data_IF_982069462542
#
_entry.id   IF_982069462542
#
_cell.length_a   1.000
_cell.length_b   1.000
_cell.length_c   1.000
_cell.angle_alpha   90.00
_cell.angle_beta   90.00
_cell.angle_gamma   90.00
#
_symmetry.space_group_name_H-M   'P 1'
#
loop_
_entity.id
_entity.type
_entity.pdbx_description
1 polymer ?
#
# COMPACT_ATOMS: atom_id res chain seq x y z
N UNK A 1 -9.93 -1.69 -3.30
CA UNK A 1 -9.51 -2.80 -2.59
C UNK A 1 -10.91 -3.87 -3.46
N UNK A 2 -10.52 -5.03 -3.33
CA UNK A 2 -11.75 -5.92 -4.29
C UNK A 2 -13.04 -5.74 -3.18
N UNK A 3 -14.27 -5.85 -3.59
CA UNK A 3 -15.49 -6.24 -2.48
C UNK A 3 -15.09 -7.12 -1.52
N UNK A 4 -14.66 -8.44 -2.21
CA UNK A 4 -13.94 -9.38 -0.92
C UNK A 4 -12.56 -9.58 0.48
N UNK A 5 -12.06 -8.46 -0.40
CA UNK A 5 -10.83 -7.33 0.80
C UNK A 5 -11.46 -6.38 1.02
N UNK A 6 -12.54 -5.85 0.92
CA UNK A 6 -13.16 -4.52 1.73
C UNK A 6 -13.36 -5.12 2.82
N UNK A 7 -13.02 -4.14 3.79
CA UNK A 7 -14.02 -3.95 5.14
C UNK A 7 -13.98 -2.76 5.50
N UNK A 8 -15.71 -2.57 5.53
CA UNK A 8 -16.18 -1.20 5.76
C UNK A 8 -15.79 -0.18 7.00
N UNK A 9 -15.41 0.74 6.68
CA UNK A 9 -14.75 1.66 7.85
C UNK A 9 -13.22 1.60 7.86
N UNK A 10 -12.77 1.01 7.25
CA UNK A 10 -10.92 0.57 7.21
C UNK A 10 -10.73 0.88 5.70
N UNK A 11 -11.42 -0.04 4.81
CA UNK A 11 -10.83 0.37 3.28
C UNK A 11 -11.08 1.49 2.71
N UNK A 12 -10.20 2.32 1.73
CA UNK A 12 -10.72 3.16 1.15
C UNK A 12 -11.41 2.58 -0.32
N UNK A 13 -12.11 3.69 -1.07
CA UNK A 13 -12.89 3.38 -2.72
C UNK A 13 -12.24 4.14 -2.96
N UNK A 14 -11.09 3.46 -4.14
CA UNK A 14 -10.16 4.26 -4.98
C UNK A 14 -11.20 4.47 -5.63
N UNK A 15 -10.77 5.45 -6.98
CA UNK A 15 -11.83 5.93 -8.22
C UNK A 15 -10.95 5.96 -9.52
N UNK A 16 -10.65 5.18 -10.32
CA UNK A 16 -10.14 6.03 -11.67
C UNK A 16 -10.94 6.05 -12.17
N UNK A 17 -10.84 7.96 -12.83
CA UNK A 17 -11.16 7.72 -13.92
C UNK A 17 -10.42 8.23 -15.08
N UNK A 18 -11.01 7.88 -16.51
CA UNK A 18 -10.44 8.43 -17.69
C UNK A 18 -11.21 9.42 -18.08
N UNK A 19 -10.53 11.19 -17.82
CA UNK A 19 -11.43 12.25 -18.78
C UNK A 19 -10.26 12.87 -18.90
N UNK A 20 -10.95 13.87 -19.61
CA UNK A 20 -10.14 15.16 -19.73
C UNK A 20 -10.67 16.48 -19.26
N UNK A 21 -11.48 16.61 -18.22
CA UNK A 21 -12.12 16.86 -17.42
C UNK A 21 -11.29 16.89 -15.99
N UNK A 22 -10.68 17.77 -15.93
CA UNK A 22 -10.07 17.80 -14.67
C UNK A 22 -11.34 18.18 -13.25
N UNK A 23 -12.75 18.61 -13.60
CA UNK A 23 -13.14 19.28 -12.45
C UNK A 23 -13.96 17.78 -11.77
N UNK A 24 -13.99 16.53 -13.21
CA UNK A 24 -14.09 14.99 -12.08
C UNK A 24 -13.54 14.68 -11.03
N UNK A 25 -12.66 15.36 -11.08
CA UNK A 25 -11.74 14.60 -9.41
C UNK A 25 -12.10 15.54 -8.22
N UNK A 26 -12.48 17.01 -8.42
CA UNK A 26 -12.97 17.42 -7.36
C UNK A 26 -14.26 17.02 -6.94
N UNK A 27 -15.32 16.93 -7.50
CA UNK A 27 -16.55 16.11 -7.43
C UNK A 27 -16.70 15.02 -6.55
N UNK A 28 -15.72 14.02 -7.47
CA UNK A 28 -15.46 12.65 -7.00
C UNK A 28 -15.00 12.41 -5.13
N UNK A 29 -13.56 13.99 -5.25
CA UNK A 29 -13.18 13.74 -3.51
C UNK A 29 -14.32 14.17 -2.66
N UNK A 30 -15.07 15.00 -3.20
CA UNK A 30 -16.44 15.73 -2.73
C UNK A 30 -17.00 14.56 -2.38
N UNK A 31 -17.54 13.41 -2.82
CA UNK A 31 -18.32 12.49 -2.60
C UNK A 31 -17.58 11.29 -1.34
N UNK A 32 -16.05 11.70 -0.80
CA UNK A 32 -15.26 10.93 -0.39
C UNK A 32 -14.57 10.08 -0.45
N UNK A 33 -14.80 9.87 -1.59
CA UNK A 33 -13.55 8.97 -2.76
C UNK A 33 -12.43 9.39 -2.88
N UNK A 34 -11.49 8.24 -3.15
CA UNK A 34 -10.22 8.44 -3.39
C UNK A 34 -9.93 8.47 -4.91
N UNK A 35 -10.23 9.83 -5.98
CA UNK A 35 -10.16 9.84 -7.46
C UNK A 35 -8.45 9.84 -7.57
N UNK A 36 -8.80 9.06 -9.19
CA UNK A 36 -7.60 9.48 -9.75
C UNK A 36 -7.77 9.65 -10.99
N UNK A 37 -7.47 10.40 -11.40
CA UNK A 37 -8.49 11.59 -13.17
C UNK A 37 -7.20 11.20 -14.56
N UNK A 38 -7.05 10.69 -15.52
CA UNK A 38 -5.75 10.59 -16.18
C UNK A 38 -6.57 10.58 -17.24
N UNK A 39 -6.26 11.49 -18.39
CA UNK A 39 -6.30 11.31 -19.86
C UNK A 39 -6.26 9.43 -20.23
N UNK A 40 -7.00 8.94 -21.43
CA UNK A 40 -6.58 7.77 -21.72
C UNK A 40 -5.52 7.94 -22.72
N UNK A 41 -4.84 9.23 -23.43
CA UNK A 41 -3.19 9.29 -23.11
C UNK A 41 -2.59 8.84 -22.07
N UNK A 42 -3.09 9.19 -21.27
CA UNK A 42 -1.69 9.47 -20.19
C UNK A 42 -1.72 7.94 -19.43
N UNK A 43 -3.25 7.13 -19.30
CA UNK A 43 -3.19 5.73 -18.86
C UNK A 43 -2.71 4.84 -19.69
N UNK A 44 -3.01 5.07 -20.97
CA UNK A 44 -2.13 4.15 -21.98
C UNK A 44 -0.90 3.79 -21.64
N UNK A 45 -0.19 5.41 -21.60
CA UNK A 45 1.71 5.76 -21.24
C UNK A 45 2.18 5.11 -19.67
N UNK A 46 0.77 4.91 -18.91
CA UNK A 46 1.67 4.66 -17.12
C UNK A 46 1.50 3.04 -17.65
N UNK A 47 1.00 2.51 -18.31
CA UNK A 47 0.13 1.12 -18.92
C UNK A 47 1.55 0.13 -19.54
N UNK A 48 2.09 1.29 -20.50
CA UNK A 48 3.37 0.77 -21.08
C UNK A 48 4.98 1.05 -20.49
N UNK A 49 4.27 1.93 -19.62
CA UNK A 49 5.85 2.16 -18.67
C UNK A 49 5.57 1.10 -17.56
N UNK A 50 4.41 0.42 -17.62
CA UNK A 50 4.82 -0.38 -16.60
C UNK A 50 4.22 0.04 -14.78
N UNK A 51 3.60 0.88 -14.95
CA UNK A 51 2.46 1.75 -13.47
C UNK A 51 2.30 0.25 -12.68
N UNK A 52 1.80 0.24 -11.63
CA UNK A 52 1.34 -0.82 -11.42
C UNK A 52 -0.10 -0.31 -10.70
N UNK A 53 0.00 1.53 -10.80
CA UNK A 53 -1.92 1.62 -11.09
C UNK A 53 -2.35 0.95 -11.87
N UNK A 54 -2.22 1.11 -13.56
CA UNK A 54 -2.56 0.01 -14.30
C UNK A 54 -3.08 -0.87 -13.91
N UNK A 55 -2.04 -1.51 -13.27
CA UNK A 55 -2.40 -3.47 -13.49
C UNK A 55 -3.43 -3.39 -12.08
N UNK A 56 -3.54 -3.02 -11.42
CA UNK A 56 -4.75 -2.21 -10.54
C UNK A 56 -5.89 -2.11 -11.58
N UNK A 57 -5.69 -1.18 -12.44
CA UNK A 57 -7.22 -0.74 -13.16
C UNK A 57 -7.36 -2.01 -13.72
N UNK A 58 -6.75 -2.40 -14.62
CA UNK A 58 -6.86 -3.85 -15.27
C UNK A 58 -7.47 -5.00 -15.11
N UNK A 59 -7.03 -5.32 -13.95
CA UNK A 59 -6.95 -6.84 -13.41
C UNK A 59 -7.48 -6.88 -11.70
N UNK A 60 -7.74 -5.22 -10.94
CA UNK A 60 -8.10 -5.83 -9.80
C UNK A 60 -9.35 -4.53 -9.53
N UNK A 61 -10.17 -4.03 -10.53
CA UNK A 61 -11.43 -3.03 -10.51
C UNK A 61 -12.49 -3.05 -11.66
N UNK A 62 -13.50 -3.13 -10.92
CA UNK A 62 -14.87 -3.07 -11.66
C UNK A 62 -15.30 -1.77 -12.32
N UNK A 63 -15.61 -2.37 -13.84
CA UNK A 63 -16.37 -0.95 -14.65
C UNK A 63 -17.31 -0.61 -13.79
N UNK A 64 -17.30 0.91 -13.11
CA UNK A 64 -18.94 1.59 -12.62
C UNK A 64 -19.33 2.12 -14.18
N UNK A 65 -19.01 2.65 -14.94
CA UNK A 65 -19.64 3.59 -15.82
C UNK A 65 -18.64 3.59 -17.25
N UNK A 66 -18.91 3.74 -18.15
CA UNK A 66 -18.39 3.75 -19.76
C UNK A 66 -17.71 2.35 -20.24
N UNK A 67 -16.70 2.34 -21.17
CA UNK A 67 -15.96 1.31 -21.37
C UNK A 67 -14.22 0.99 -20.78
N UNK A 68 -13.28 0.74 -20.60
CA UNK A 68 -12.30 0.08 -20.45
C UNK A 68 -11.96 0.10 -22.05
N UNK A 69 -10.40 0.73 -22.43
CA UNK A 69 -9.87 1.05 -23.46
C UNK A 69 -9.69 -0.51 -23.96
N UNK A 70 -10.05 -1.10 -25.19
CA UNK A 70 -10.04 -2.45 -25.86
C UNK A 70 -8.23 -2.80 -25.88
N UNK A 71 -7.75 -1.93 -26.38
CA UNK A 71 -6.13 -2.19 -26.57
C UNK A 71 -5.20 -1.80 -25.60
N UNK A 72 -5.23 -2.26 -24.60
CA UNK A 72 -4.13 -1.60 -23.66
C UNK A 72 -4.05 -2.42 -22.57
N UNK A 73 -2.74 -2.66 -22.66
CA UNK A 73 -2.23 -3.68 -22.11
C UNK A 73 -1.12 -3.33 -21.24
N UNK A 74 -1.31 -4.17 -19.84
CA UNK A 74 -0.05 -3.90 -18.94
C UNK A 74 1.65 -4.56 -19.63
N UNK A 75 2.59 -3.77 -19.21
CA UNK A 75 3.67 -4.31 -19.71
C UNK A 75 4.01 -4.70 -18.63
N UNK A 76 4.70 -5.45 -18.18
CA UNK A 76 5.22 -5.88 -16.56
C UNK A 76 6.51 -5.63 -16.86
N UNK A 77 7.50 -4.56 -16.18
CA UNK A 77 9.41 -4.00 -16.36
C UNK A 77 9.75 -4.10 -14.72
N UNK A 78 10.71 -4.25 -15.08
CA UNK A 78 11.86 -3.48 -13.63
C UNK A 78 11.59 -2.20 -13.17
N UNK A 79 10.92 -1.75 -13.62
CA UNK A 79 10.45 -0.37 -13.12
C UNK A 79 9.27 -0.64 -12.81
N UNK A 80 7.90 -1.18 -13.28
CA UNK A 80 6.66 -1.85 -11.90
C UNK A 80 7.43 -2.53 -10.54
N UNK A 81 8.34 -3.19 -10.48
CA UNK A 81 8.61 -3.45 -9.05
C UNK A 81 9.48 -2.62 -8.21
N UNK A 82 10.36 -1.96 -9.12
CA UNK A 82 10.96 -0.50 -8.52
C UNK A 82 10.14 0.26 -7.79
N UNK A 83 8.45 0.26 -8.97
CA UNK A 83 7.71 1.22 -7.80
C UNK A 83 6.94 0.56 -7.36
N UNK A 84 6.69 -0.96 -7.03
CA UNK A 84 5.99 -1.40 -5.77
C UNK A 84 6.77 -1.31 -4.64
N UNK A 85 8.18 -1.27 -4.94
CA UNK A 85 9.32 -1.13 -3.85
C UNK A 85 9.03 0.02 -2.81
N UNK A 86 9.33 1.40 -4.04
CA UNK A 86 9.22 2.10 -3.46
C UNK A 86 8.02 2.94 -2.93
N UNK A 87 6.97 2.22 -2.98
CA UNK A 87 5.62 2.36 -1.86
C UNK A 87 5.81 1.77 -0.26
N UNK A 88 6.62 0.82 -0.51
CA UNK A 88 6.53 0.06 1.08
C UNK A 88 6.80 0.98 2.33
N UNK A 89 8.02 1.94 2.03
CA UNK A 89 8.54 2.65 3.14
C UNK A 89 7.27 4.09 3.52
N UNK A 90 7.42 4.79 2.27
CA UNK A 90 5.70 5.20 2.79
C UNK A 90 4.62 4.86 3.63
N UNK A 91 3.87 3.56 3.08
CA UNK A 91 2.59 2.90 3.87
C UNK A 91 3.22 2.48 5.55
N UNK A 92 4.84 2.86 5.42
CA UNK A 92 5.60 2.08 7.12
C UNK A 92 5.54 3.93 7.81
N UNK A 93 6.00 4.76 6.99
CA UNK A 93 5.41 5.95 7.78
C UNK A 93 4.31 6.57 8.33
N UNK A 94 3.55 6.12 7.01
CA UNK A 94 1.96 6.48 7.44
C UNK A 94 1.50 5.57 8.57
N UNK A 95 1.78 4.45 8.55
CA UNK A 95 1.58 4.10 9.65
C UNK A 95 1.36 3.90 11.57
N UNK A 96 3.13 4.22 11.23
CA UNK A 96 3.43 5.07 12.71
C UNK A 96 3.31 6.25 12.81
N UNK A 97 2.96 7.32 12.14
CA UNK A 97 2.53 8.45 11.90
C UNK A 97 0.89 8.37 12.50
N UNK A 98 0.29 7.36 11.73
CA UNK A 98 -1.15 7.16 12.31
C UNK A 98 -1.28 6.61 13.95
N UNK A 99 -0.18 5.86 13.83
CA UNK A 99 -0.39 5.19 15.36
C UNK A 99 0.04 6.21 16.21
N UNK A 100 0.85 7.52 15.90
CA UNK A 100 1.11 8.80 17.05
C UNK A 100 0.18 9.20 17.08
N UNK A 101 -0.47 9.31 16.19
CA UNK A 101 -2.11 10.49 15.90
C UNK A 101 -2.85 9.56 16.88
N UNK A 102 -2.80 8.52 16.82
CA UNK A 102 -4.01 7.47 17.71
C UNK A 102 -5.07 7.45 16.29
N UNK A 103 -4.78 7.44 15.04
CA UNK A 103 -5.93 7.24 14.08
C UNK A 103 -5.34 5.48 14.03
N UNK A 104 -6.15 4.54 14.60
CA UNK A 104 -5.99 3.24 14.83
C UNK A 104 -6.40 2.21 13.24
N UNK A 105 -7.32 3.21 12.60
CA UNK A 105 -7.83 2.49 11.26
C UNK A 105 -6.60 2.90 10.31
N UNK A 106 -6.40 3.80 10.29
CA UNK A 106 -5.27 4.42 9.17
C UNK A 106 -3.71 3.87 9.44
N UNK A 107 -3.84 3.65 11.22
CA UNK A 107 -2.92 2.80 11.32
C UNK A 107 -2.59 0.60 10.61
N UNK A 108 -3.37 0.40 10.88
CA UNK A 108 -4.02 -0.78 10.36
C UNK A 108 -3.79 -0.97 9.19
N UNK A 109 -4.78 0.00 8.51
CA UNK A 109 -4.09 -0.25 6.94
C UNK A 109 -2.97 0.28 6.24
N UNK A 110 -2.48 1.18 6.88
CA UNK A 110 -1.19 1.53 5.62
C UNK A 110 0.12 0.53 6.58
N UNK A 111 -0.05 -0.18 7.31
CA UNK A 111 0.65 -1.45 7.42
C UNK A 111 0.14 -2.55 7.11
N UNK A 112 -1.23 -2.94 6.69
CA UNK A 112 -1.46 -3.78 5.55
C UNK A 112 -0.83 -3.46 4.38
N UNK A 113 -1.19 -2.13 3.67
CA UNK A 113 -0.51 -1.58 2.36
C UNK A 113 0.92 -1.87 2.14
N UNK A 114 1.37 -1.86 3.58
CA UNK A 114 3.27 -2.18 3.51
C UNK A 114 3.74 -3.32 3.41
N UNK A 115 2.82 -4.50 4.10
CA UNK A 115 3.29 -5.96 3.84
C UNK A 115 2.50 -6.18 2.66
N UNK A 116 1.49 -5.71 1.89
CA UNK A 116 0.82 -6.32 0.57
C UNK A 116 2.36 -6.22 -0.51
N UNK A 117 2.64 -4.26 -0.03
CA UNK A 117 3.68 -4.49 -1.50
C UNK A 117 4.68 -5.20 -0.91
N UNK A 118 5.21 -4.92 0.04
CA UNK A 118 6.72 -6.02 0.28
C UNK A 118 6.72 -7.76 -0.33
N UNK A 119 5.56 -8.01 -0.64
CA UNK A 119 5.36 -9.39 -0.80
C UNK A 119 4.80 -9.41 -2.41
N UNK A 120 4.06 -8.59 -2.91
CA UNK A 120 3.87 -8.18 -4.34
C UNK A 120 5.48 -7.62 -4.80
N UNK A 121 6.34 -6.88 -4.20
CA UNK A 121 7.34 -6.56 -4.99
C UNK A 121 8.89 -7.54 -4.46
N UNK A 122 8.44 -8.98 -3.78
CA UNK A 122 9.13 -10.09 -3.49
C UNK A 122 8.90 -10.55 -4.66
N UNK A 123 7.61 -11.33 -5.32
CA UNK A 123 7.21 -12.00 -6.02
C UNK A 123 7.19 -11.30 -7.76
N UNK A 124 7.30 -10.21 -7.65
CA UNK A 124 7.75 -9.22 -8.94
C UNK A 124 8.91 -10.06 -8.97
N UNK A 125 10.00 -8.98 -8.67
CA UNK A 125 11.25 -9.86 -8.50
C UNK A 125 11.71 -10.74 -9.24
N UNK A 126 11.15 -11.91 -8.02
CA UNK A 126 11.36 -13.25 -8.11
C UNK A 126 11.31 -13.78 -8.90
N UNK A 127 9.42 -14.05 -9.93
CA UNK A 127 8.78 -14.85 -10.83
C UNK A 127 8.13 -13.84 -11.67
N UNK A 128 8.47 -12.38 -11.77
CA UNK A 128 7.69 -11.80 -12.86
C UNK A 128 6.23 -11.89 -12.81
N UNK A 129 5.54 -11.51 -11.38
CA UNK A 129 3.75 -11.68 -11.31
C UNK A 129 3.98 -10.89 -9.80
N UNK A 130 2.64 -10.49 -9.97
CA UNK A 130 2.17 -9.41 -8.98
C UNK A 130 0.67 -9.89 -8.38
N UNK A 131 0.61 -10.99 -6.69
CA UNK A 131 -0.30 -11.37 -6.68
C UNK A 131 -1.60 -10.21 -6.12
N UNK A 132 -2.85 -10.35 -6.30
CA UNK A 132 -3.60 -9.34 -5.92
C UNK A 132 -4.43 -9.72 -4.92
N UNK A 133 -4.89 -11.37 -5.11
CA UNK A 133 -5.84 -11.42 -3.93
C UNK A 133 -5.25 -11.67 -2.02
N UNK A 134 -6.14 -11.68 -1.36
CA UNK A 134 -5.17 -11.77 -0.29
C UNK A 134 -4.58 -13.39 0.08
N UNK A 135 -5.89 -14.27 -0.46
CA UNK A 135 -4.77 -15.62 -0.41
C UNK A 135 -3.82 -15.82 -1.17
N UNK A 136 -3.93 -15.22 -2.73
CA UNK A 136 -2.73 -15.64 -3.61
C UNK A 136 -1.36 -14.73 -2.64
N UNK A 137 -1.45 -13.67 -2.25
CA UNK A 137 -0.62 -13.02 -0.87
C UNK A 137 -0.14 -13.46 0.02
N UNK A 138 -0.99 -14.37 0.45
CA UNK A 138 -0.26 -15.27 1.80
C UNK A 138 0.56 -16.17 1.08
N UNK A 139 -0.72 -16.96 0.13
CA UNK A 139 0.63 -17.90 -0.33
C UNK A 139 1.86 -17.63 -0.83
N UNK A 140 1.92 -16.91 -1.70
CA UNK A 140 3.26 -16.44 -2.29
C UNK A 140 4.09 -16.05 -1.16
N UNK A 141 3.64 -15.49 0.18
CA UNK A 141 4.20 -15.05 1.27
C UNK A 141 4.82 -15.97 1.50
N UNK A 142 4.56 -17.15 1.88
CA UNK A 142 4.70 -18.69 1.91
C UNK A 142 5.74 -19.40 0.98
N UNK A 143 5.80 -19.18 -0.07
CA UNK A 143 6.11 -19.81 -1.20
C UNK A 143 7.23 -19.36 -1.16
N UNK A 144 7.22 -18.03 -1.12
CA UNK A 144 9.02 -17.36 -1.33
C UNK A 144 9.68 -17.30 0.03
N UNK A 145 9.06 -18.09 1.52
CA UNK A 145 9.83 -17.74 2.45
C UNK A 145 10.13 -16.53 3.21
N UNK A 146 9.08 -15.35 3.12
CA UNK A 146 9.31 -13.92 3.39
C UNK A 146 9.10 -14.26 5.03
N UNK A 147 10.17 -13.82 6.13
CA UNK A 147 10.14 -13.71 7.06
C UNK A 147 8.89 -12.62 8.20
N UNK A 148 7.95 -12.28 7.46
CA UNK A 148 6.73 -11.70 8.03
C UNK A 148 5.17 -12.12 7.49
N UNK A 149 4.92 -13.36 7.12
CA UNK A 149 3.89 -14.00 6.80
C UNK A 149 3.09 -14.21 7.85
N UNK A 150 3.70 -14.29 8.93
CA UNK A 150 2.13 -14.08 10.10
C UNK A 150 2.10 -12.91 10.63
N UNK A 151 2.80 -11.61 10.29
CA UNK A 151 1.93 -10.51 10.63
C UNK A 151 1.13 -10.28 9.57
N UNK A 152 1.55 -10.69 8.44
CA UNK A 152 0.32 -10.34 7.33
C UNK A 152 -0.64 -10.83 7.42
N UNK A 153 -1.26 -12.61 8.12
CA UNK A 153 -2.29 -13.05 8.37
C UNK A 153 -2.52 -12.37 9.58
N UNK A 154 -1.96 -12.10 10.48
CA UNK A 154 -2.61 -11.19 11.56
C UNK A 154 -2.92 -10.00 11.54
N UNK A 155 -2.19 -9.30 10.68
CA UNK A 155 -2.68 -7.86 10.01
C UNK A 155 -4.39 -8.10 9.42
N UNK A 156 -4.37 -9.08 8.48
CA UNK A 156 -5.81 -9.61 7.82
C UNK A 156 -6.77 -9.51 8.31
N UNK A 157 -6.48 -10.11 9.88
CA UNK A 157 -7.10 -10.32 10.68
C UNK A 157 -7.74 -9.17 11.55
N UNK A 158 -6.76 -8.77 12.22
CA UNK A 158 -7.02 -7.63 12.79
C UNK A 158 -7.85 -6.29 11.89
N UNK A 159 -7.70 -6.37 11.01
CA UNK A 159 -8.24 -5.72 9.99
C UNK A 159 -9.80 -5.87 9.96
N UNK A 160 -10.33 -7.50 9.44
CA UNK A 160 -11.50 -7.57 9.66
C UNK A 160 -12.30 -7.81 11.06
N UNK A 161 -11.64 -7.80 12.02
CA UNK A 161 -12.20 -7.54 13.23
C UNK A 161 -12.36 -6.23 13.46
N UNK A 162 -11.66 -5.41 12.58
CA UNK A 162 -11.65 -3.98 12.94
C UNK A 162 -10.97 -3.56 14.32
N UNK A 163 -10.27 -4.39 14.93
CA UNK A 163 -9.02 -4.18 16.30
C UNK A 163 -7.81 -3.53 15.87
N UNK A 164 -7.66 -2.62 17.15
CA UNK A 164 -6.63 -1.94 17.17
C UNK A 164 -5.17 -2.92 17.08
N UNK A 165 -4.28 -2.24 16.49
CA UNK A 165 -3.08 -2.84 16.24
C UNK A 165 -1.58 -2.18 17.33
N UNK A 166 -1.16 -3.03 18.22
CA UNK A 166 -0.98 -2.58 19.27
C UNK A 166 0.84 -2.13 19.12
N UNK A 167 1.04 -1.54 19.60
CA UNK A 167 2.69 -0.83 19.34
C UNK A 167 3.81 -2.37 19.24
N UNK A 168 3.19 -3.57 20.12
CA UNK A 168 4.62 -4.57 20.25
C UNK A 168 3.82 -4.79 17.79
N UNK A 169 3.11 -5.29 17.85
CA UNK A 169 2.65 -5.54 16.19
C UNK A 169 3.18 -4.77 15.46
N UNK A 170 2.92 -3.25 15.64
CA UNK A 170 3.40 -2.11 15.32
C UNK A 170 5.31 -2.49 14.99
N UNK A 171 6.12 -2.52 16.04
CA UNK A 171 7.32 -2.76 15.89
C UNK A 171 7.68 -3.94 15.42
N UNK A 172 7.13 -5.05 14.80
CA UNK A 172 7.59 -6.25 14.71
C UNK A 172 7.31 -6.11 13.18
N UNK A 173 6.24 -5.02 12.54
CA UNK A 173 6.08 -4.99 10.90
C UNK A 173 6.92 -4.40 10.73
N UNK A 174 7.31 -3.64 11.40
CA UNK A 174 8.59 -1.97 11.15
C UNK A 174 10.19 -3.26 10.52
N UNK A 175 10.22 -3.86 12.25
CA UNK A 175 11.18 -4.44 12.00
C UNK A 175 11.89 -5.88 10.87
N UNK A 176 10.68 -6.27 10.48
CA UNK A 176 10.15 -7.74 9.55
C UNK A 176 10.43 -6.84 8.55
N UNK A 177 9.41 -5.94 7.75
CA UNK A 177 9.83 -4.82 6.48
C UNK A 177 11.03 -4.98 6.56
N UNK A 178 11.95 -3.78 7.19
CA UNK A 178 13.05 -3.12 6.59
C UNK A 178 14.03 -4.21 6.73
N UNK A 179 13.85 -5.64 7.41
CA UNK A 179 14.74 -6.71 7.43
C UNK A 179 14.80 -7.11 5.95
N UNK A 180 13.53 -7.66 5.49
CA UNK A 180 13.18 -8.29 4.09
C UNK A 180 13.73 -6.85 3.15
N UNK A 181 14.32 -6.01 3.42
CA UNK A 181 14.31 -4.72 2.23
C UNK A 181 15.95 -4.38 2.90
N UNK A 182 16.72 -5.35 3.06
CA UNK A 182 18.10 -5.13 3.96
C UNK A 182 18.68 -3.88 4.42
N UNK A 183 17.76 -2.89 4.98
CA UNK A 183 17.97 -1.90 6.23
C UNK A 183 18.29 -1.70 7.31
N UNK A 184 17.93 -1.14 8.47
CA UNK A 184 17.84 -1.17 9.82
C UNK A 184 16.91 0.05 9.82
N UNK A 185 15.47 -0.32 10.51
CA UNK A 185 14.64 1.27 11.03
C UNK A 185 14.69 1.04 12.35
N UNK A 186 13.97 1.90 12.87
CA UNK A 186 13.70 2.41 14.27
C UNK A 186 12.50 2.22 14.92
N UNK A 187 12.40 1.54 15.70
CA UNK A 187 11.04 1.12 15.99
C UNK A 187 10.38 2.21 16.67
N UNK A 188 9.12 2.04 16.61
CA UNK A 188 8.03 2.65 16.83
C UNK A 188 8.30 3.01 18.05
N UNK A 189 8.31 2.07 19.27
CA UNK A 189 8.49 2.08 20.59
C UNK A 189 9.64 3.01 21.29
N UNK A 190 11.02 2.85 20.10
CA UNK A 190 11.94 3.85 20.29
C UNK A 190 12.13 4.93 19.85
N UNK A 191 10.96 5.35 18.92
CA UNK A 191 10.71 6.67 18.54
C UNK A 191 10.00 7.18 19.65
N UNK A 192 8.93 6.86 20.07
CA UNK A 192 8.19 7.32 21.58
C UNK A 192 9.01 7.57 22.49
N UNK A 193 9.57 6.91 22.89
CA UNK A 193 10.65 7.32 24.11
C UNK A 193 11.24 8.39 23.82
N UNK A 194 11.90 8.69 22.42
CA UNK A 194 12.54 9.56 22.75
C UNK A 194 12.49 10.73 21.86
N UNK A 195 10.81 11.09 21.69
CA UNK A 195 10.32 12.20 21.34
C UNK A 195 9.06 12.40 21.85
N UNK A 196 8.76 13.12 22.41
CA UNK A 196 7.44 13.41 22.87
C UNK A 196 6.12 14.44 22.28
N UNK A 197 6.75 15.00 21.17
CA UNK A 197 5.66 15.31 20.47
C UNK A 197 5.79 15.18 19.13
N UNK A 198 5.57 14.33 18.83
CA UNK A 198 6.08 13.55 17.03
C UNK A 198 4.67 14.08 16.24
N UNK A 199 4.73 14.56 15.29
CA UNK A 199 3.79 15.12 13.76
C UNK A 199 3.62 14.03 13.62
N UNK A 200 4.74 13.82 12.69
CA UNK A 200 5.04 12.88 11.03
C UNK A 200 6.42 12.35 11.48
N UNK A 201 6.25 11.29 11.16
CA UNK A 201 7.90 10.12 11.28
C UNK A 201 7.55 9.78 9.31
N UNK A 202 8.94 10.40 8.85
CA UNK A 202 9.36 9.72 7.37
C UNK A 202 10.54 8.58 7.79
N UNK A 203 10.01 7.57 7.44
CA UNK A 203 11.54 6.63 7.00
C UNK A 203 12.06 6.64 5.30
N UNK A 204 12.70 6.79 5.45
CA UNK A 204 14.04 7.01 4.50
C UNK A 204 14.38 5.55 3.93
N UNK A 205 14.96 5.31 2.47
CA UNK A 205 15.47 4.40 1.91
C UNK A 205 16.56 4.04 2.30
N UNK A 206 17.38 4.34 3.00
CA UNK A 206 18.78 3.85 4.01
C UNK A 206 18.09 3.51 5.50
N UNK A 207 16.88 3.50 5.63
CA UNK A 207 16.35 3.13 6.99
C UNK A 207 16.78 4.59 8.03
N UNK A 208 17.02 5.56 7.42
CA UNK A 208 17.30 6.84 8.72
C UNK A 208 15.63 7.21 8.95
N UNK A 209 15.63 7.76 10.09
CA UNK A 209 13.72 8.35 10.11
C UNK A 209 13.80 9.44 10.64
N UNK A 210 13.54 10.71 9.91
CA UNK A 210 13.29 12.16 9.83
C UNK A 210 11.67 12.04 10.77
N UNK A 211 11.76 12.53 11.81
CA UNK A 211 11.07 13.07 13.17
C UNK A 211 10.59 14.86 12.70
N UNK A 212 9.31 15.17 12.37
CA UNK A 212 8.83 16.66 12.39
C UNK A 212 7.72 16.32 13.95
N UNK A 213 8.74 17.61 15.02
CA UNK A 213 7.67 17.71 15.76
C UNK A 213 7.16 19.26 16.17
N UNK A 214 6.46 19.38 16.96
CA UNK A 214 5.91 20.53 17.19
C UNK A 214 7.06 21.88 18.34
#
# INVERSE_FOLDING_TARGET
TREEDFVEGISDINILALSNDKSVLVELASFGYSPIVLSEYNFKRICEEGDPICYYALYDSNVICGEFPFNIRFNLSKFTCERIRKAILPFLSLSITAFIRRDEISTVENSFRALRNLVQWKSCESNGNIPIKIEEIKETCTRLSINICNELSDIVLIRKLKSPLSLWSLDKIVEGICNELGISCVKPSKLLQENKNIKKVDINEDGSVTVTSS
#
